data_IF_768694199911
#
_entry.id   IF_768694199911
#
_cell.length_a   1.000
_cell.length_b   1.000
_cell.length_c   1.000
_cell.angle_alpha   90.00
_cell.angle_beta   90.00
_cell.angle_gamma   90.00
#
_symmetry.space_group_name_H-M   'P 1'
#
loop_
_entity.id
_entity.type
_entity.pdbx_description
1 polymer ?
#
# COMPACT_ATOMS: atom_id res chain seq x y z
N UNK A 1 1.95 10.64 6.90
CA UNK A 1 2.17 11.37 6.79
C UNK A 1 3.67 12.04 7.55
N UNK A 2 3.93 13.38 6.76
CA UNK A 2 5.02 14.01 7.45
C UNK A 2 6.18 14.31 6.17
N UNK A 3 7.00 15.19 6.84
CA UNK A 3 8.18 15.58 5.71
C UNK A 3 8.49 14.78 4.51
N UNK A 4 9.41 15.61 3.69
CA UNK A 4 10.26 14.27 2.95
C UNK A 4 10.95 13.87 3.88
N UNK A 5 11.87 12.83 3.52
CA UNK A 5 12.82 12.39 4.34
C UNK A 5 12.57 11.70 5.72
N UNK A 6 11.42 11.86 6.09
CA UNK A 6 11.18 11.35 7.85
C UNK A 6 10.98 9.82 7.49
N UNK A 7 11.05 8.93 6.26
CA UNK A 7 11.05 7.42 6.60
C UNK A 7 10.16 6.67 6.46
N UNK A 8 8.95 7.56 5.83
CA UNK A 8 7.76 7.02 5.12
C UNK A 8 7.84 6.24 3.97
N UNK A 9 8.66 6.44 2.88
CA UNK A 9 8.80 5.30 2.13
C UNK A 9 9.56 4.46 2.46
N UNK A 10 10.80 4.28 3.22
CA UNK A 10 11.08 3.14 3.71
C UNK A 10 10.39 2.24 4.36
N UNK A 11 9.58 3.11 5.45
CA UNK A 11 8.31 1.96 6.05
C UNK A 11 7.66 1.45 5.28
N UNK A 12 7.04 2.09 4.14
CA UNK A 12 6.11 1.48 3.35
C UNK A 12 6.96 0.22 2.50
N UNK A 13 8.04 0.20 2.02
CA UNK A 13 8.58 -0.63 1.50
C UNK A 13 9.09 -2.02 2.05
N UNK A 14 9.53 -1.42 3.64
CA UNK A 14 9.51 -2.53 4.55
C UNK A 14 7.84 -3.19 4.53
N UNK A 15 6.83 -2.39 4.68
CA UNK A 15 5.82 -2.90 4.96
C UNK A 15 5.20 -3.65 3.70
N UNK A 16 5.96 -3.67 2.22
CA UNK A 16 5.57 -4.11 1.59
C UNK A 16 7.10 -5.74 0.79
N UNK A 17 7.46 -5.59 2.27
CA UNK A 17 8.25 -6.45 1.84
C UNK A 17 9.44 -6.11 1.17
N UNK A 18 9.85 -5.00 0.50
CA UNK A 18 10.67 -5.11 -0.64
C UNK A 18 12.05 -4.78 0.49
N UNK A 19 12.37 -3.55 1.39
CA UNK A 19 13.23 -3.94 2.25
C UNK A 19 12.99 -4.33 3.40
N UNK A 20 14.27 -5.05 4.08
CA UNK A 20 13.95 -5.64 5.33
C UNK A 20 14.36 -4.40 6.48
N UNK A 21 13.54 -5.17 7.44
CA UNK A 21 14.10 -4.52 8.93
C UNK A 21 15.35 -4.77 9.36
N UNK A 22 15.66 -3.72 9.97
CA UNK A 22 16.98 -3.79 10.69
C UNK A 22 16.50 -4.33 12.43
N UNK A 23 15.37 -4.03 12.21
CA UNK A 23 14.88 -4.23 14.20
C UNK A 23 13.27 -4.50 13.94
N UNK A 24 12.57 -4.99 14.77
CA UNK A 24 10.85 -5.23 14.81
C UNK A 24 10.58 -6.29 14.15
N UNK A 25 9.27 -6.11 14.37
CA UNK A 25 8.51 -7.12 13.37
C UNK A 25 7.37 -6.22 12.95
N UNK A 26 6.71 -6.81 11.39
CA UNK A 26 5.74 -6.66 11.18
C UNK A 26 4.76 -7.61 10.80
N UNK A 27 3.64 -7.71 11.21
CA UNK A 27 2.78 -9.00 11.16
C UNK A 27 1.92 -8.62 10.12
N UNK A 28 1.41 -9.45 9.38
CA UNK A 28 0.59 -9.10 8.33
C UNK A 28 -0.98 -10.51 8.59
N UNK A 29 -2.10 -9.85 7.89
CA UNK A 29 -3.28 -10.40 8.24
C UNK A 29 -3.57 -11.66 9.63
N UNK A 30 -3.27 -10.66 10.92
CA UNK A 30 -2.92 -11.30 11.87
C UNK A 30 -4.34 -11.45 12.59
N UNK A 31 -4.57 -12.66 12.84
CA UNK A 31 -6.04 -12.87 13.45
C UNK A 31 -5.72 -12.34 15.03
N UNK A 32 -7.30 -11.54 15.14
CA UNK A 32 -7.13 -10.98 16.81
C UNK A 32 -6.64 -11.36 17.95
N UNK A 33 -6.90 -12.90 18.14
CA UNK A 33 -6.81 -13.64 19.44
C UNK A 33 -4.77 -13.40 19.28
N UNK A 34 -4.46 -13.97 18.39
CA UNK A 34 -2.68 -13.88 18.07
C UNK A 34 -2.08 -11.94 18.38
N UNK A 35 -3.30 -11.51 18.03
CA UNK A 35 -2.98 -9.95 18.32
C UNK A 35 -2.81 -9.67 19.96
N UNK A 36 -3.59 -10.15 20.90
CA UNK A 36 -3.71 -9.84 22.34
C UNK A 36 -2.91 -10.81 22.62
N UNK A 37 -2.06 -11.85 22.35
CA UNK A 37 -1.33 -12.27 22.85
C UNK A 37 0.08 -11.46 22.34
N UNK A 38 0.23 -10.65 21.28
CA UNK A 38 1.52 -10.27 21.54
C UNK A 38 1.52 -8.79 21.92
N UNK A 39 0.29 -8.00 22.39
CA UNK A 39 -0.05 -6.69 23.00
C UNK A 39 0.10 -7.26 24.64
N UNK A 40 -0.16 -8.60 24.99
CA UNK A 40 0.56 -8.97 26.23
C UNK A 40 1.66 -9.20 26.33
N UNK A 41 2.68 -9.34 25.64
CA UNK A 41 3.68 -9.66 25.23
C UNK A 41 4.31 -8.48 25.61
N UNK A 42 4.07 -7.53 24.47
CA UNK A 42 4.70 -6.29 25.09
C UNK A 42 4.78 -5.18 26.44
N UNK A 43 3.40 -5.77 26.42
CA UNK A 43 2.80 -5.48 28.20
C UNK A 43 4.04 -6.15 29.43
N UNK A 44 4.72 -6.82 28.89
CA UNK A 44 5.22 -7.46 30.15
C UNK A 44 4.91 -8.61 30.83
N UNK A 45 3.71 -8.87 30.45
CA UNK A 45 2.55 -9.52 31.11
C UNK A 45 2.78 -11.29 30.67
N UNK A 46 4.07 -11.90 30.55
CA UNK A 46 3.95 -13.23 29.74
C UNK A 46 4.47 -14.05 30.60
N UNK A 47 3.93 -15.37 30.59
CA UNK A 47 3.99 -16.54 31.24
C UNK A 47 5.36 -17.28 30.14
N UNK A 48 5.87 -18.72 30.73
CA UNK A 48 6.50 -18.99 30.10
C UNK A 48 6.05 -20.15 29.09
N UNK A 49 4.80 -20.42 29.10
CA UNK A 49 3.94 -21.18 27.88
C UNK A 49 3.59 -20.10 27.14
N UNK A 50 3.63 -18.48 27.19
CA UNK A 50 3.56 -17.52 25.96
C UNK A 50 4.28 -17.70 24.83
N UNK A 51 5.81 -17.74 25.32
CA UNK A 51 6.36 -17.78 24.63
C UNK A 51 7.13 -18.72 23.05
N UNK A 52 6.33 -19.75 23.00
CA UNK A 52 6.10 -21.20 21.84
C UNK A 52 5.10 -20.61 21.31
N UNK A 53 4.10 -19.53 22.07
CA UNK A 53 2.92 -19.30 21.02
C UNK A 53 3.65 -18.07 20.43
N UNK A 54 4.36 -16.98 20.57
CA UNK A 54 5.14 -16.00 20.30
C UNK A 54 6.11 -16.63 19.23
N UNK A 55 6.53 -17.28 19.34
CA UNK A 55 7.74 -18.32 18.14
C UNK A 55 6.60 -18.42 16.88
N UNK A 56 5.35 -19.05 17.47
CA UNK A 56 4.70 -19.74 16.60
C UNK A 56 3.56 -18.70 15.52
N UNK A 57 3.34 -17.25 16.39
CA UNK A 57 3.02 -16.34 15.22
C UNK A 57 4.27 -15.57 14.61
N UNK A 58 5.10 -15.48 15.13
CA UNK A 58 6.04 -15.13 14.33
C UNK A 58 6.70 -15.64 12.88
N UNK A 59 6.55 -17.00 13.21
CA UNK A 59 6.93 -17.78 12.15
C UNK A 59 5.73 -18.11 10.90
N UNK A 60 4.53 -17.75 11.29
CA UNK A 60 3.69 -17.56 10.45
C UNK A 60 3.00 -16.53 9.95
N UNK A 61 3.08 -15.13 10.93
CA UNK A 61 2.77 -13.80 10.00
C UNK A 61 4.01 -12.77 10.05
N UNK A 62 4.87 -12.78 10.89
CA UNK A 62 5.99 -12.04 10.54
C UNK A 62 6.63 -12.47 9.09
N UNK A 63 6.65 -10.74 8.64
CA UNK A 63 6.65 -11.06 6.95
C UNK A 63 8.27 -11.07 6.87
N UNK A 64 9.27 -10.80 7.96
CA UNK A 64 10.75 -10.89 7.88
C UNK A 64 10.92 -12.71 8.25
N UNK A 65 10.02 -13.29 8.92
CA UNK A 65 10.47 -14.75 9.03
C UNK A 65 9.67 -15.52 8.29
N UNK A 66 8.60 -15.45 8.08
CA UNK A 66 7.79 -16.33 7.03
C UNK A 66 8.41 -16.64 5.63
N UNK A 67 8.15 -17.88 5.51
CA UNK A 67 8.81 -18.48 4.35
C UNK A 67 7.62 -19.47 3.23
N UNK A 68 8.18 -20.04 2.36
CA UNK A 68 7.30 -21.16 1.39
C UNK A 68 5.99 -20.41 1.31
N UNK A 69 4.84 -20.96 1.54
CA UNK A 69 3.59 -20.61 1.37
C UNK A 69 2.59 -18.89 2.21
N UNK A 70 3.02 -19.40 2.92
CA UNK A 70 3.02 -17.82 3.96
C UNK A 70 3.71 -16.62 2.88
N UNK A 71 4.66 -16.88 2.52
CA UNK A 71 5.98 -16.14 1.96
C UNK A 71 4.97 -15.57 0.72
N UNK A 72 4.07 -16.67 0.16
CA UNK A 72 3.74 -16.47 -1.53
C UNK A 72 1.99 -15.54 -1.06
N UNK A 73 1.73 -16.18 -0.15
CA UNK A 73 0.27 -15.49 0.39
C UNK A 73 0.57 -14.18 0.81
N UNK A 74 1.35 -14.00 1.64
CA UNK A 74 1.52 -12.30 1.78
C UNK A 74 1.90 -11.50 0.61
N UNK A 75 3.20 -11.77 -0.33
CA UNK A 75 3.33 -11.29 -1.56
C UNK A 75 1.91 -11.16 -2.76
N UNK A 76 0.87 -11.91 -2.42
CA UNK A 76 0.09 -12.19 -3.22
C UNK A 76 -1.09 -11.08 -2.64
N UNK A 77 -0.90 -10.76 -1.42
CA UNK A 77 -2.28 -10.28 -0.94
C UNK A 77 -1.62 -8.66 -0.60
N UNK A 78 -0.38 -8.63 -0.43
CA UNK A 78 0.15 -7.27 -0.15
C UNK A 78 1.18 -6.57 -1.45
N UNK A 79 0.27 -5.22 -2.36
CA UNK A 79 1.23 -5.21 -3.72
C UNK A 79 1.48 -3.46 -3.27
N UNK A 80 2.40 -3.08 -3.99
CA UNK A 80 3.22 -1.63 -3.55
C UNK A 80 2.67 -0.96 -5.16
N UNK A 81 1.84 0.35 -5.07
CA UNK A 81 1.86 1.11 -6.05
C UNK A 81 2.79 2.17 -5.63
N UNK A 82 4.06 2.78 -6.45
CA UNK A 82 5.25 3.10 -6.32
C UNK A 82 4.98 5.06 -6.36
N UNK A 83 6.45 6.01 -6.02
CA UNK A 83 5.74 6.99 -6.31
C UNK A 83 6.21 7.69 -8.13
N UNK A 84 6.96 6.74 -8.83
CA UNK A 84 7.58 7.31 -9.61
C UNK A 84 6.56 6.27 -10.36
N UNK A 85 5.63 6.27 -10.85
CA UNK A 85 4.78 5.61 -12.11
C UNK A 85 5.80 5.66 -13.77
N UNK A 86 6.70 6.20 -13.86
CA UNK A 86 7.32 5.93 -15.03
C UNK A 86 8.96 5.01 -14.57
N UNK A 87 8.88 5.03 -13.56
CA UNK A 87 10.48 4.61 -13.45
C UNK A 87 9.81 3.04 -13.42
N UNK A 88 8.65 2.75 -12.55
CA UNK A 88 7.98 1.28 -12.20
C UNK A 88 7.47 0.52 -13.32
N UNK A 89 7.38 1.38 -14.37
CA UNK A 89 6.75 0.69 -15.22
C UNK A 89 7.63 0.00 -16.43
N UNK A 90 7.37 -0.72 -17.01
CA UNK A 90 9.00 -1.28 -17.78
C UNK A 90 9.02 -0.61 -19.48
N UNK A 91 9.73 0.57 -19.61
CA UNK A 91 9.37 0.96 -21.01
C UNK A 91 9.25 0.12 -22.42
N UNK A 92 9.65 -0.83 -22.38
CA UNK A 92 10.19 -1.77 -23.64
C UNK A 92 8.88 -2.97 -23.56
N UNK A 93 7.94 -3.22 -22.32
CA UNK A 93 6.77 -4.29 -22.58
C UNK A 93 5.70 -3.65 -22.81
N UNK A 94 4.78 -3.91 -23.26
CA UNK A 94 3.20 -3.41 -23.56
C UNK A 94 2.46 -3.49 -22.63
N UNK A 95 1.44 -2.66 -22.29
CA UNK A 95 0.99 -2.38 -21.20
C UNK A 95 -0.19 -4.10 -20.91
N UNK A 96 -0.76 -4.75 -21.54
CA UNK A 96 -1.05 -5.84 -21.59
C UNK A 96 -0.27 -6.88 -21.11
N UNK A 97 1.21 -6.85 -21.24
CA UNK A 97 2.07 -7.74 -20.31
C UNK A 97 2.64 -7.47 -19.32
N UNK A 98 2.66 -5.89 -18.77
CA UNK A 98 2.52 -5.23 -17.44
C UNK A 98 1.67 -6.19 -16.80
N UNK A 99 0.15 -5.82 -16.65
CA UNK A 99 -0.72 -6.23 -16.12
C UNK A 99 -0.90 -7.54 -16.11
N UNK A 100 -0.90 -8.39 -17.35
CA UNK A 100 -0.62 -9.73 -17.29
C UNK A 100 0.18 -10.51 -16.43
N UNK A 101 1.33 -10.10 -16.22
CA UNK A 101 2.48 -10.51 -15.62
C UNK A 101 2.10 -11.71 -14.28
N UNK A 102 1.81 -10.82 -13.35
CA UNK A 102 1.41 -10.94 -11.91
C UNK A 102 0.73 -12.09 -11.93
N UNK A 103 -0.81 -12.50 -13.06
CA UNK A 103 -1.89 -13.67 -13.23
C UNK A 103 -0.58 -14.80 -13.49
N UNK A 104 -0.18 -13.88 -14.39
CA UNK A 104 0.52 -15.06 -14.95
C UNK A 104 1.50 -15.92 -14.29
N UNK A 105 2.57 -15.64 -13.32
CA UNK A 105 3.76 -15.98 -12.18
C UNK A 105 2.54 -16.60 -11.30
N UNK A 106 1.39 -16.27 -10.85
CA UNK A 106 0.43 -16.37 -9.42
C UNK A 106 -0.03 -17.66 -9.78
N UNK A 107 -0.23 -17.93 -11.36
CA UNK A 107 -0.65 -18.66 -11.84
C UNK A 107 -2.53 -18.61 -11.56
N UNK A 108 -2.80 -17.21 -11.39
CA UNK A 108 -4.28 -17.05 -11.47
C UNK A 108 -5.44 -17.20 -12.11
N UNK A 109 -5.18 -17.52 -13.43
CA UNK A 109 -6.34 -17.88 -14.26
C UNK A 109 -5.41 -18.90 -15.12
N UNK A 110 -6.18 -19.17 -16.13
CA UNK A 110 -5.71 -20.44 -17.23
C UNK A 110 -5.12 -18.70 -18.89
N UNK A 111 -4.76 -20.03 -19.59
CA UNK A 111 -4.03 -18.50 -20.56
C UNK A 111 -5.04 -18.38 -21.76
N UNK A 112 -6.16 -18.61 -21.53
CA UNK A 112 -7.52 -18.13 -22.52
C UNK A 112 -8.13 -16.61 -21.62
N UNK A 113 -8.00 -17.33 -19.98
CA UNK A 113 -8.61 -16.09 -19.64
C UNK A 113 -7.84 -14.89 -19.35
N UNK A 114 -6.32 -14.86 -19.89
CA UNK A 114 -5.53 -13.75 -18.91
C UNK A 114 -6.00 -12.29 -19.53
N UNK A 115 -6.05 -12.75 -21.02
CA UNK A 115 -6.83 -11.52 -21.82
C UNK A 115 -8.42 -10.59 -21.72
N UNK A 116 -9.07 -11.75 -21.36
CA UNK A 116 -10.38 -10.82 -20.50
C UNK A 116 -9.91 -9.99 -19.12
N UNK A 117 -9.54 -10.53 -18.50
CA UNK A 117 -9.22 -10.06 -17.38
C UNK A 117 -7.88 -8.83 -17.27
N UNK A 118 -6.94 -8.88 -17.94
CA UNK A 118 -6.05 -7.77 -18.51
C UNK A 118 -7.40 -6.66 -18.70
N UNK A 119 -8.55 -7.09 -19.70
CA UNK A 119 -9.55 -6.13 -20.39
C UNK A 119 -10.13 -5.66 -18.77
N UNK A 120 -10.61 -6.12 -17.95
CA UNK A 120 -11.27 -5.98 -16.99
C UNK A 120 -10.75 -5.53 -16.02
N UNK A 121 -9.43 -6.01 -16.08
CA UNK A 121 -8.33 -4.29 -14.86
C UNK A 121 -8.02 -3.20 -15.47
N UNK A 122 -8.25 -2.99 -16.56
CA UNK A 122 -7.82 -1.44 -17.34
C UNK A 122 -9.55 -1.04 -17.34
N UNK A 123 -10.35 -1.83 -17.47
CA UNK A 123 -11.41 -0.93 -17.91
C UNK A 123 -11.58 -0.86 -15.89
N UNK A 124 -11.47 -1.02 -15.46
CA UNK A 124 -11.86 -0.73 -13.57
C UNK A 124 -10.89 0.79 -13.54
N UNK A 125 -9.89 0.68 -13.85
CA UNK A 125 -8.81 2.16 -13.45
C UNK A 125 -9.52 3.18 -14.83
N UNK A 126 -10.52 2.82 -15.92
CA UNK A 126 -10.91 3.94 -16.84
C UNK A 126 -10.07 4.11 -17.63
N UNK A 127 -9.62 2.89 -18.19
CA UNK A 127 -8.78 3.01 -19.48
C UNK A 127 -8.89 1.27 -20.26
N UNK A 128 -9.71 2.29 -21.80
CA UNK A 128 -10.19 0.97 -22.62
C UNK A 128 -9.27 -0.23 -23.14
N UNK A 129 -9.95 -0.84 -23.54
CA UNK A 129 -8.87 -1.94 -24.41
C UNK A 129 -7.95 -1.79 -25.60
N UNK A 130 -8.56 -0.23 -26.12
CA UNK A 130 -7.02 0.20 -26.89
C UNK A 130 -5.83 0.48 -26.42
N UNK A 131 -6.04 0.77 -25.12
CA UNK A 131 -4.77 0.58 -24.45
C UNK A 131 -3.73 -0.23 -24.67
N UNK A 132 -4.37 -1.66 -24.57
CA UNK A 132 -3.38 -3.04 -24.38
C UNK A 132 -1.98 -3.00 -25.11
N UNK A 133 -1.99 -2.88 -26.28
CA UNK A 133 -0.80 -2.53 -27.25
C UNK A 133 -0.03 -1.45 -27.27
N UNK A 134 -0.54 -0.79 -26.73
CA UNK A 134 0.58 0.45 -26.29
C UNK A 134 1.66 0.40 -25.22
N UNK A 135 3.13 1.10 -25.23
CA UNK A 135 4.38 1.31 -24.09
C UNK A 135 3.57 2.31 -23.40
N UNK A 136 4.33 2.24 -22.33
CA UNK A 136 4.09 3.27 -21.39
C UNK A 136 4.59 4.54 -21.51
N UNK A 137 5.75 4.88 -21.96
CA UNK A 137 5.87 6.12 -22.98
C UNK A 137 5.16 6.97 -24.07
N UNK A 138 3.81 6.18 -24.13
CA UNK A 138 2.90 6.72 -25.32
C UNK A 138 1.58 7.40 -24.28
N UNK A 139 1.83 7.14 -22.86
CA UNK A 139 0.66 7.47 -21.89
C UNK A 139 1.03 8.96 -21.11
N UNK A 140 -0.02 9.13 -20.68
CA UNK A 140 0.11 10.72 -20.21
C UNK A 140 0.52 10.43 -18.51
N UNK A 141 1.56 11.18 -17.53
CA UNK A 141 1.35 11.04 -15.96
C UNK A 141 -0.13 10.08 -14.84
N UNK A 142 -0.98 10.42 -15.47
CA UNK A 142 -2.19 9.96 -14.92
C UNK A 142 -2.60 8.69 -15.19
N UNK A 143 -2.42 8.61 -16.47
CA UNK A 143 -2.83 7.25 -17.65
C UNK A 143 -1.79 6.25 -16.92
N UNK A 144 -0.42 6.47 -17.13
CA UNK A 144 0.62 5.84 -16.64
C UNK A 144 0.32 5.11 -14.45
N UNK A 145 0.16 6.23 -13.73
CA UNK A 145 -0.36 5.81 -12.75
C UNK A 145 -1.68 4.60 -12.70
N UNK A 146 -2.48 5.08 -13.56
CA UNK A 146 -3.68 4.06 -13.25
C UNK A 146 -3.12 2.75 -13.61
N UNK A 147 -2.29 2.48 -14.74
CA UNK A 147 -2.06 1.29 -15.27
C UNK A 147 -0.98 0.79 -14.06
N UNK A 148 -0.14 1.45 -13.12
CA UNK A 148 0.46 0.61 -12.16
C UNK A 148 -0.88 0.49 -10.88
N UNK A 149 -1.84 1.21 -10.73
CA UNK A 149 -3.31 0.71 -9.99
C UNK A 149 -3.60 -0.71 -10.65
N UNK A 150 -3.91 -0.56 -11.60
CA UNK A 150 -4.47 -1.86 -12.69
C UNK A 150 -3.60 -3.10 -12.14
N UNK A 151 -2.21 -3.29 -12.48
CA UNK A 151 -1.04 -3.69 -12.00
C UNK A 151 -1.36 -4.33 -10.69
N UNK A 152 -1.35 -3.32 -9.33
CA UNK A 152 -1.43 -3.88 -8.42
C UNK A 152 -2.34 -4.70 -7.83
N UNK A 153 -3.88 -4.24 -8.49
CA UNK A 153 -4.94 -4.75 -8.34
C UNK A 153 -5.40 -6.07 -8.88
N UNK A 154 -4.39 -7.21 -10.04
CA UNK A 154 -4.30 -7.99 -10.82
C UNK A 154 -4.61 -9.08 -9.80
N UNK A 155 -3.66 -9.06 -8.79
CA UNK A 155 -3.78 -10.05 -7.47
C UNK A 155 -4.49 -10.22 -6.92
N UNK A 156 -5.63 -9.25 -6.59
CA UNK A 156 -6.57 -9.16 -5.65
C UNK A 156 -6.49 -8.88 -4.22
N UNK A 157 -5.24 -8.01 -4.01
CA UNK A 157 -4.47 -7.85 -2.65
C UNK A 157 -5.74 -7.51 -1.83
N UNK A 158 -5.34 -7.94 -0.17
CA UNK A 158 -5.67 -7.00 0.84
C UNK A 158 -5.49 -5.90 1.46
N UNK A 159 -4.14 -5.55 1.01
CA UNK A 159 -3.40 -4.19 0.95
C UNK A 159 -2.84 -3.68 0.11
N UNK A 160 -3.02 -2.34 -0.18
CA UNK A 160 -2.23 -1.67 -1.28
C UNK A 160 -1.19 -0.47 -0.88
N UNK A 161 -0.06 -0.85 -0.74
CA UNK A 161 1.24 0.40 -0.07
C UNK A 161 1.16 1.50 -1.34
N UNK A 162 0.23 2.82 -0.95
CA UNK A 162 0.73 3.90 -2.13
C UNK A 162 1.20 4.83 -1.66
N UNK A 163 2.63 4.80 -2.13
CA UNK A 163 3.83 5.53 -1.97
C UNK A 163 3.46 7.18 -2.32
N UNK A 164 2.89 8.08 -2.33
CA UNK A 164 2.87 9.25 -3.21
C UNK A 164 2.31 9.36 -4.54
N UNK A 165 1.04 8.44 -4.72
CA UNK A 165 0.32 8.11 -5.83
C UNK A 165 -0.31 9.06 -6.64
N UNK A 166 -0.08 10.70 -6.25
CA UNK A 166 -0.67 11.45 -7.11
C UNK A 166 0.60 12.68 -6.89
N UNK A 167 1.88 12.59 -6.05
CA UNK A 167 2.68 13.68 -5.94
C UNK A 167 3.06 14.49 -7.56
N UNK A 168 3.21 13.49 -8.59
CA UNK A 168 3.55 13.99 -9.89
C UNK A 168 3.04 14.56 -10.79
N UNK A 169 1.92 14.77 -10.39
CA UNK A 169 -0.03 15.18 -10.91
C UNK A 169 -0.16 16.32 -10.98
N UNK A 170 -0.93 16.84 -11.86
CA UNK A 170 -1.71 17.79 -11.63
C UNK A 170 -2.72 17.77 -10.83
N UNK A 171 -3.38 18.90 -10.11
CA UNK A 171 -4.48 18.95 -9.16
C UNK A 171 -5.71 18.44 -9.70
N UNK A 172 -6.04 18.59 -11.26
CA UNK A 172 -7.42 17.75 -11.65
C UNK A 172 -7.51 16.68 -11.93
N UNK A 173 -5.93 15.57 -12.70
CA UNK A 173 -5.75 15.02 -12.54
C UNK A 173 -5.59 14.05 -11.05
N UNK A 174 -4.98 14.37 -9.82
CA UNK A 174 -4.90 14.09 -8.84
C UNK A 174 -6.24 13.68 -8.21
N UNK A 175 -7.17 14.62 -8.36
CA UNK A 175 -8.46 14.49 -7.61
C UNK A 175 -9.55 12.99 -8.52
N UNK A 176 -9.09 12.82 -9.80
CA UNK A 176 -9.36 11.59 -11.05
C UNK A 176 -9.06 10.47 -10.02
N UNK A 177 -7.59 10.43 -9.93
CA UNK A 177 -7.12 9.18 -9.10
C UNK A 177 -7.08 9.09 -7.57
N UNK A 178 -7.59 10.34 -7.15
CA UNK A 178 -8.26 9.94 -4.91
C UNK A 178 -9.26 9.00 -5.36
N UNK A 179 -10.38 9.92 -6.49
CA UNK A 179 -12.02 9.65 -6.15
C UNK A 179 -11.61 7.85 -7.04
N UNK A 180 -10.43 7.66 -7.48
CA UNK A 180 -10.56 6.14 -8.39
C UNK A 180 -10.14 5.55 -6.91
N UNK A 181 -9.11 5.66 -6.39
CA UNK A 181 -8.80 4.84 -4.91
C UNK A 181 -9.82 4.59 -4.34
N UNK A 182 -10.45 5.61 -3.66
CA UNK A 182 -11.90 5.63 -3.40
C UNK A 182 -12.53 4.69 -3.36
N UNK A 183 -13.25 4.67 -4.95
CA UNK A 183 -13.91 3.72 -5.47
C UNK A 183 -13.80 2.22 -5.44
N UNK A 184 -12.48 1.71 -5.86
CA UNK A 184 -11.92 0.65 -5.86
C UNK A 184 -11.94 0.44 -4.39
N UNK A 185 -11.55 1.29 -3.36
CA UNK A 185 -11.01 1.06 -1.92
C UNK A 185 -12.87 -0.04 -1.34
N UNK A 186 -13.91 0.89 -1.50
CA UNK A 186 -15.28 0.66 -1.41
C UNK A 186 -15.52 -0.91 -2.38
N UNK A 187 -15.91 -1.13 -3.57
CA UNK A 187 -15.79 -2.26 -3.86
C UNK A 187 -15.30 -3.54 -3.86
N UNK A 188 -14.07 -3.53 -3.66
CA UNK A 188 -13.19 -4.88 -3.27
C UNK A 188 -12.70 -4.49 -1.82
N UNK A 189 -13.31 -4.07 -0.76
CA UNK A 189 -12.75 -4.06 0.55
C UNK A 189 -11.17 -4.05 0.49
N UNK A 190 -10.59 -3.30 -0.21
CA UNK A 190 -9.22 -2.54 0.07
C UNK A 190 -8.53 -1.97 1.51
N UNK A 191 -7.74 -2.65 2.14
CA UNK A 191 -6.57 -1.48 3.23
C UNK A 191 -5.75 -1.13 2.12
N UNK A 192 -5.72 0.28 2.33
CA UNK A 192 -4.81 1.07 2.15
C UNK A 192 -3.87 1.33 2.95
N UNK A 193 -2.22 1.94 3.08
CA UNK A 193 -1.78 2.36 3.83
C UNK A 193 -1.15 3.61 2.61
N UNK A 194 -1.75 4.68 2.67
CA UNK A 194 -1.38 6.02 2.39
C UNK A 194 -0.30 6.58 3.06
N UNK A 195 1.06 7.07 1.69
CA UNK A 195 1.80 7.73 1.79
C UNK A 195 1.72 8.95 1.75
N UNK A 196 1.59 9.84 1.96
CA UNK A 196 1.44 11.21 1.46
C UNK A 196 2.50 12.25 2.31
N UNK A 197 2.49 13.82 1.94
CA UNK A 197 3.23 14.88 2.32
C UNK A 197 2.08 15.84 2.52
N UNK A 198 1.12 15.75 1.96
CA UNK A 198 -0.44 16.63 1.20
C UNK A 198 -0.90 16.31 2.40
N UNK A 199 -1.07 16.84 3.97
CA UNK A 199 -2.09 16.93 4.77
C UNK A 199 -3.70 16.95 4.49
N UNK A 200 -4.42 17.65 3.16
CA UNK A 200 -5.56 17.49 2.46
C UNK A 200 -6.04 16.36 1.87
N UNK A 201 -4.74 15.72 1.35
CA UNK A 201 -4.99 14.33 1.21
C UNK A 201 -5.61 13.24 1.73
N UNK A 202 -4.39 13.34 2.82
CA UNK A 202 -4.46 12.37 3.73
C UNK A 202 -5.64 12.41 4.75
N UNK A 203 -6.78 13.81 4.98
CA UNK A 203 -7.61 13.87 5.73
C UNK A 203 -9.17 13.88 4.45
N UNK A 204 -8.78 13.71 3.41
CA UNK A 204 -9.59 12.93 2.71
C UNK A 204 -9.63 11.11 2.58
N UNK A 205 -8.47 10.38 2.54
CA UNK A 205 -8.47 9.01 1.71
C UNK A 205 -8.13 8.32 3.46
N UNK A 206 -8.22 8.79 4.44
CA UNK A 206 -7.68 7.81 5.44
C UNK A 206 -8.31 8.21 6.57
N UNK A 207 -8.71 6.89 7.66
CA UNK A 207 -9.89 6.85 8.58
C UNK A 207 -8.66 7.21 9.74
N UNK A 208 -7.48 6.74 9.68
CA UNK A 208 -6.84 6.86 10.42
C UNK A 208 -4.99 7.31 10.36
N UNK A 209 -4.85 8.84 10.72
CA UNK A 209 -3.25 9.14 10.31
C UNK A 209 -2.37 8.47 11.42
N UNK A 210 -1.16 8.43 10.23
CA UNK A 210 0.19 8.37 11.92
C UNK A 210 1.10 9.32 10.76
N UNK A 211 1.13 10.50 11.72
CA UNK A 211 2.57 11.62 11.50
C UNK A 211 3.87 10.98 11.92
N UNK A 212 4.75 10.89 11.02
CA UNK A 212 6.54 10.56 11.36
C UNK A 212 6.63 11.67 11.31
N UNK A 213 8.17 12.01 11.82
CA UNK A 213 8.97 12.90 12.01
C UNK A 213 10.10 12.52 12.73
N UNK A 214 11.35 12.39 11.82
CA UNK A 214 13.08 12.59 11.75
C UNK A 214 12.91 10.64 12.04
N UNK A 215 12.47 9.76 11.23
CA UNK A 215 12.09 8.72 11.60
C UNK A 215 11.57 7.77 12.69
N UNK A 216 10.43 8.54 13.45
CA UNK A 216 9.66 8.47 14.79
C UNK A 216 8.09 8.68 14.13
N UNK A 217 7.45 7.77 14.56
CA UNK A 217 5.66 7.85 14.82
C UNK A 217 5.83 9.10 16.01
N UNK A 218 5.34 10.26 15.89
CA UNK A 218 5.16 11.37 17.05
C UNK A 218 3.94 11.65 17.27
N UNK A 219 2.78 11.07 16.51
CA UNK A 219 1.20 11.20 16.83
C UNK A 219 0.64 9.87 15.67
N UNK A 220 -0.22 9.39 15.86
CA UNK A 220 -0.93 8.41 15.82
C UNK A 220 -2.71 8.27 16.48
N UNK A 221 -3.97 7.95 15.26
CA UNK A 221 -4.92 8.35 15.74
C UNK A 221 -5.97 8.50 14.75
N UNK A 222 -7.42 8.71 15.08
CA UNK A 222 -8.12 8.84 13.86
C UNK A 222 -8.46 10.14 13.32
N UNK A 223 -8.15 10.08 12.10
CA UNK A 223 -7.89 11.50 10.93
C UNK A 223 -8.66 12.70 11.71
N UNK A 224 -9.86 13.04 12.00
CA UNK A 224 -10.46 14.05 12.53
C UNK A 224 -10.18 14.45 14.04
N UNK A 225 -9.55 13.03 14.93
CA UNK A 225 -9.44 13.56 16.32
C UNK A 225 -7.83 14.15 16.08
N UNK A 226 -6.86 14.14 14.95
CA UNK A 226 -5.75 14.37 14.94
C UNK A 226 -5.78 15.66 14.63
N UNK A 227 -6.46 16.14 13.14
CA UNK A 227 -6.91 17.45 12.70
C UNK A 227 -7.37 18.37 13.81
N UNK A 228 -8.34 18.37 14.08
CA UNK A 228 -8.94 19.09 15.78
C UNK A 228 -8.70 19.26 16.42
N UNK A 229 -7.61 18.03 17.04
CA UNK A 229 -7.53 18.42 18.34
C UNK A 229 -5.69 17.51 18.31
N UNK A 230 -4.80 18.60 17.68
CA UNK A 230 -3.25 17.61 17.82
C UNK A 230 -2.38 17.99 18.69
N UNK A 231 -1.94 17.09 19.20
CA UNK A 231 -1.50 16.73 20.60
C UNK A 231 -0.19 16.94 20.35
N UNK A 232 0.59 16.52 19.30
CA UNK A 232 2.22 17.25 19.14
C UNK A 232 2.67 18.24 18.30
N UNK A 233 3.97 18.98 18.70
CA UNK A 233 3.94 20.49 18.63
C UNK A 233 4.57 20.35 16.85
N UNK A 234 5.02 19.09 16.05
CA UNK A 234 5.44 18.70 15.05
C UNK A 234 3.83 18.43 14.15
N UNK A 235 2.76 18.09 14.83
CA UNK A 235 1.59 18.05 13.86
C UNK A 235 1.01 19.46 13.99
N UNK A 236 1.07 20.11 15.00
CA UNK A 236 0.47 21.42 15.22
C UNK A 236 1.20 22.42 14.02
N UNK A 237 2.65 22.43 13.89
CA UNK A 237 3.11 22.76 12.95
C UNK A 237 2.79 22.14 11.71
N UNK A 238 2.87 21.57 11.78
CA UNK A 238 2.45 20.53 10.33
C UNK A 238 0.97 21.33 9.56
N UNK A 239 0.06 21.21 10.24
CA UNK A 239 -1.58 21.73 10.09
C UNK A 239 -1.80 22.84 9.70
N UNK A 240 -0.73 23.73 10.64
CA UNK A 240 -0.72 24.96 10.61
C UNK A 240 0.03 25.78 8.99
N UNK A 241 0.34 24.73 8.84
CA UNK A 241 1.08 25.57 7.11
C UNK A 241 0.61 24.58 6.34
N UNK A 242 -0.32 24.03 6.24
CA UNK A 242 -1.57 23.36 4.92
C UNK A 242 -2.78 24.51 5.48
N UNK A 243 -2.80 24.67 6.45
CA UNK A 243 -4.47 26.36 6.05
C UNK A 243 -4.11 27.22 5.43
#
# INVERSE_FOLDING_TARGET
VGESGCGKTTTGRCVAGIEKLTDGNIYFDLPKTSMDVLEKAQAGKIARQENQEIEQINSSYDINKITGEAFNYYRKNCQMVFQDSFASLSPRQLVSDIISRPLRLHKICANDELLPKTIDLLEQVGLGREHLYRFPHQFSGGQRQRISIARALALDPKLIVLDEPTSALDVSVQARILNLLHNLQQQRSLAYLFITHNLSVARHMADNIIVMYFGKVVEAGKTEEVFSNPQHPYTKKLLAAAT
#
